data_IF_821161695705
#
_entry.id   IF_821161695705
#
_cell.length_a   1.000
_cell.length_b   1.000
_cell.length_c   1.000
_cell.angle_alpha   90.00
_cell.angle_beta   90.00
_cell.angle_gamma   90.00
#
_symmetry.space_group_name_H-M   'P 1'
#
loop_
_entity.id
_entity.type
_entity.pdbx_description
1 polymer ?
#
# COMPACT_ATOMS: atom_id res chain seq x y z
N UNK A 1 -14.59 -14.04 5.21
CA UNK A 1 -15.16 -11.75 5.67
C UNK A 1 -14.00 -11.79 5.59
N UNK A 2 -13.09 -11.73 6.91
CA UNK A 2 -12.13 -12.03 7.18
C UNK A 2 -10.90 -12.15 6.51
N UNK A 3 -10.82 -13.45 6.05
CA UNK A 3 -9.46 -14.05 5.32
C UNK A 3 -9.92 -13.41 3.94
N UNK A 4 -10.93 -13.33 3.59
CA UNK A 4 -10.38 -12.17 2.30
C UNK A 4 -10.01 -11.08 1.88
N UNK A 5 -10.35 -10.09 3.14
CA UNK A 5 -9.58 -8.76 3.09
C UNK A 5 -8.45 -9.25 3.90
N UNK A 6 -7.59 -10.07 4.17
CA UNK A 6 -6.69 -10.37 4.35
C UNK A 6 -6.06 -10.69 3.54
N UNK A 7 -6.09 -11.37 1.77
CA UNK A 7 -5.99 -11.60 0.97
C UNK A 7 -6.11 -10.02 0.32
N UNK A 8 -6.82 -9.48 0.23
CA UNK A 8 -6.78 -8.14 -0.62
C UNK A 8 -5.84 -7.43 -0.19
N UNK A 9 -5.61 -6.91 1.08
CA UNK A 9 -4.41 -6.43 1.72
C UNK A 9 -2.95 -6.92 1.62
N UNK A 10 -2.26 -8.34 1.62
CA UNK A 10 -1.66 -8.75 1.03
C UNK A 10 -1.36 -8.83 -0.25
N UNK A 11 -2.68 -8.61 -1.17
CA UNK A 11 -2.59 -8.16 -2.92
C UNK A 11 -1.96 -6.64 -2.70
N UNK A 12 -2.42 -6.08 -1.82
CA UNK A 12 -2.09 -4.25 -1.91
C UNK A 12 -0.29 -3.96 -1.61
N UNK A 13 -0.07 -4.95 -0.65
CA UNK A 13 1.46 -5.28 -0.30
C UNK A 13 2.06 -5.34 -1.27
N UNK A 14 1.91 -6.71 -2.14
CA UNK A 14 2.21 -7.06 -3.09
C UNK A 14 2.52 -5.77 -4.41
N UNK A 15 1.19 -5.08 -4.59
CA UNK A 15 1.41 -3.66 -5.21
C UNK A 15 2.89 -2.35 -5.00
N UNK A 16 2.79 -2.43 -3.50
CA UNK A 16 3.78 -1.55 -3.11
C UNK A 16 5.31 -2.62 -3.10
N UNK A 17 5.69 -3.41 -3.27
CA UNK A 17 6.41 -4.66 -2.57
C UNK A 17 6.84 -5.27 -4.13
N UNK A 18 6.39 -5.83 -4.79
CA UNK A 18 6.07 -6.36 -5.73
C UNK A 18 6.68 -7.85 -4.75
N UNK A 19 7.32 -9.29 -5.78
CA UNK A 19 8.32 -9.72 -5.49
C UNK A 19 9.77 -9.48 -4.79
N UNK A 20 9.58 -9.80 -3.74
CA UNK A 20 10.97 -10.32 -2.35
C UNK A 20 12.14 -10.84 -3.10
N UNK A 21 13.44 -10.34 -3.66
CA UNK A 21 14.53 -11.14 -4.45
C UNK A 21 15.13 -11.85 -3.07
N UNK A 22 15.62 -12.74 -3.84
CA UNK A 22 16.64 -13.31 -2.32
C UNK A 22 18.36 -12.20 -2.26
N UNK A 23 18.74 -11.63 -3.55
CA UNK A 23 19.78 -11.17 -3.38
C UNK A 23 19.74 -9.29 -4.04
N UNK A 24 19.21 -9.83 -5.29
CA UNK A 24 18.83 -8.76 -6.55
C UNK A 24 17.44 -8.38 -6.92
N UNK A 25 16.93 -7.80 -7.43
CA UNK A 25 15.58 -7.57 -7.96
C UNK A 25 16.03 -7.69 -9.53
N UNK A 26 17.26 -8.24 -9.83
CA UNK A 26 17.47 -8.63 -11.30
C UNK A 26 17.21 -10.23 -11.01
N UNK A 27 16.92 -10.91 -9.94
CA UNK A 27 16.79 -12.24 -9.86
C UNK A 27 15.38 -12.60 -9.85
N UNK A 28 14.05 -11.19 -10.17
CA UNK A 28 12.50 -11.59 -10.17
C UNK A 28 12.22 -11.54 -11.19
N UNK A 29 11.07 -12.95 -11.38
CA UNK A 29 10.41 -12.80 -12.82
C UNK A 29 10.55 -11.83 -13.65
N UNK A 30 10.15 -11.10 -14.99
CA UNK A 30 10.03 -10.23 -15.15
C UNK A 30 8.46 -9.99 -15.02
N UNK A 31 8.17 -8.56 -14.46
CA UNK A 31 7.23 -7.97 -13.96
C UNK A 31 7.29 -6.44 -14.11
N UNK A 32 6.42 -5.77 -13.86
CA UNK A 32 5.87 -4.19 -14.39
C UNK A 32 6.98 -3.89 -12.94
N UNK A 33 7.47 -2.57 -12.30
CA UNK A 33 7.95 -2.42 -11.53
C UNK A 33 6.97 -1.99 -10.10
N UNK A 34 7.24 -2.09 -9.54
CA UNK A 34 6.19 -1.66 -7.99
C UNK A 34 6.19 -0.09 -7.65
N UNK A 35 5.18 0.02 -7.07
CA UNK A 35 5.37 1.65 -6.47
C UNK A 35 6.85 1.78 -5.57
N UNK A 36 7.14 1.23 -4.74
CA UNK A 36 8.54 1.65 -3.93
C UNK A 36 9.33 1.19 -5.19
N UNK A 37 9.77 0.42 -5.85
CA UNK A 37 10.61 0.66 -7.06
C UNK A 37 10.85 2.01 -7.82
N UNK A 38 9.19 2.16 -8.58
CA UNK A 38 9.27 3.88 -8.82
C UNK A 38 9.67 5.11 -8.01
N UNK A 39 9.69 5.31 -6.48
CA UNK A 39 9.93 6.20 -5.68
C UNK A 39 10.95 5.59 -5.18
N UNK A 40 11.87 4.47 -5.50
CA UNK A 40 13.21 4.13 -5.40
C UNK A 40 13.95 5.26 -6.16
N UNK A 41 14.19 4.82 -7.61
CA UNK A 41 14.39 5.83 -8.49
C UNK A 41 14.55 7.27 -8.49
N UNK A 42 13.42 7.31 -8.39
CA UNK A 42 13.17 9.56 -8.30
C UNK A 42 13.48 9.99 -7.05
N UNK A 43 14.19 8.68 -5.71
CA UNK A 43 14.60 9.48 -4.69
C UNK A 43 16.14 9.30 -5.03
N UNK A 44 16.57 8.01 -5.18
CA UNK A 44 17.88 7.89 -5.59
C UNK A 44 19.42 8.69 -5.91
N UNK A 45 18.55 9.60 -6.71
CA UNK A 45 19.69 10.85 -7.00
C UNK A 45 19.45 12.01 -6.38
N UNK A 46 18.71 12.39 -5.86
CA UNK A 46 18.56 13.05 -5.41
C UNK A 46 19.06 13.25 -3.37
N UNK A 47 19.05 12.49 -2.91
CA UNK A 47 20.05 12.15 -1.85
C UNK A 47 21.22 12.79 -2.00
N UNK A 48 22.15 12.59 -3.00
CA UNK A 48 23.65 12.73 -2.89
C UNK A 48 23.74 13.53 -3.84
N UNK A 49 23.17 14.20 -4.57
CA UNK A 49 22.88 15.33 -5.79
C UNK A 49 22.50 16.93 -5.08
N UNK A 50 23.13 18.09 -5.17
CA UNK A 50 22.75 19.20 -5.28
C UNK A 50 22.40 20.05 -6.25
N UNK A 51 21.95 19.23 -7.87
CA UNK A 51 21.39 19.14 -8.56
C UNK A 51 20.22 18.98 -8.75
N UNK A 52 19.34 19.83 -9.40
CA UNK A 52 17.72 19.36 -9.05
C UNK A 52 17.45 18.20 -10.08
N UNK A 53 16.18 17.53 -9.46
CA UNK A 53 15.65 16.72 -10.22
C UNK A 53 15.78 16.09 -11.85
N UNK A 54 16.34 15.31 -12.49
CA UNK A 54 16.56 14.89 -14.15
C UNK A 54 15.26 14.44 -14.53
N UNK A 55 15.23 14.48 -15.67
CA UNK A 55 13.74 14.50 -16.34
C UNK A 55 13.43 13.44 -16.17
N UNK A 56 13.98 12.33 -16.24
CA UNK A 56 13.69 10.46 -15.66
C UNK A 56 12.99 10.51 -14.43
N UNK A 57 13.77 11.20 -13.31
CA UNK A 57 13.10 11.28 -11.60
C UNK A 57 11.91 11.88 -11.45
N UNK A 58 11.49 13.39 -12.68
CA UNK A 58 10.00 13.33 -12.70
C UNK A 58 9.14 12.82 -13.42
N UNK A 59 9.35 11.75 -14.56
CA UNK A 59 9.06 10.83 -14.70
C UNK A 59 8.27 9.75 -13.98
N UNK A 60 9.37 8.83 -13.36
CA UNK A 60 8.88 8.07 -12.72
C UNK A 60 8.10 8.50 -10.88
N UNK A 61 8.29 9.67 -10.70
CA UNK A 61 7.61 10.20 -9.62
C UNK A 61 6.07 10.31 -10.40
N UNK A 62 6.10 11.07 -11.15
CA UNK A 62 4.36 10.49 -11.93
C UNK A 62 3.91 9.12 -12.45
N UNK A 63 4.58 8.33 -13.03
CA UNK A 63 4.00 6.59 -12.76
C UNK A 63 3.93 6.43 -11.24
N UNK A 64 4.95 6.66 -10.43
CA UNK A 64 4.46 6.36 -9.18
C UNK A 64 3.12 7.23 -8.39
N UNK A 65 2.82 7.89 -8.95
CA UNK A 65 1.68 8.88 -8.32
C UNK A 65 0.02 7.85 -9.14
N UNK A 66 0.66 7.55 -10.72
CA UNK A 66 -0.36 6.74 -11.06
C UNK A 66 -0.60 5.53 -10.45
N UNK A 67 0.05 4.82 -10.51
CA UNK A 67 0.49 3.32 -9.72
C UNK A 67 -0.57 3.47 -8.53
N UNK A 68 -0.23 4.46 -7.68
CA UNK A 68 -0.64 4.40 -6.38
C UNK A 68 -2.04 4.96 -6.08
N UNK A 69 -2.42 6.16 -7.15
CA UNK A 69 -3.94 6.17 -6.85
C UNK A 69 -5.08 5.08 -6.81
N UNK A 70 -5.28 3.88 -7.78
CA UNK A 70 -6.08 2.82 -7.69
C UNK A 70 -5.60 2.24 -6.10
N UNK A 71 -4.85 2.07 -5.78
CA UNK A 71 -4.29 1.58 -4.31
C UNK A 71 -4.74 2.29 -2.96
N UNK A 72 -4.57 3.81 -3.50
CA UNK A 72 -5.06 4.51 -2.61
C UNK A 72 -6.50 4.39 -2.27
N UNK A 73 -6.80 4.31 -3.27
CA UNK A 73 -8.93 4.56 -3.27
C UNK A 73 -9.17 3.17 -2.72
N UNK A 74 -8.29 2.19 -2.80
CA UNK A 74 -8.99 0.81 -2.37
C UNK A 74 -8.86 0.94 -0.86
N UNK A 75 -7.38 1.31 -0.44
CA UNK A 75 -7.17 1.20 0.88
C UNK A 75 -8.39 1.99 2.11
N UNK A 76 -8.49 2.76 1.33
CA UNK A 76 -10.06 3.97 1.78
C UNK A 76 -11.14 3.81 2.10
N UNK A 77 -11.64 3.11 1.00
CA UNK A 77 -12.65 1.67 0.89
C UNK A 77 -12.49 0.75 1.76
N UNK A 78 -11.34 0.09 2.37
CA UNK A 78 -11.02 -1.05 3.29
C UNK A 78 -11.86 -0.06 4.56
N UNK A 79 -10.72 0.70 5.00
CA UNK A 79 -10.82 1.55 6.41
C UNK A 79 -12.36 2.15 6.57
N UNK A 80 -12.60 2.53 5.75
CA UNK A 80 -13.87 3.29 6.34
C UNK A 80 -15.59 2.25 5.97
N UNK A 81 -15.08 1.31 5.03
CA UNK A 81 -16.45 0.43 5.04
C UNK A 81 -16.29 -0.95 5.53
N UNK A 82 -15.29 -1.46 4.86
CA UNK A 82 -15.14 -3.03 5.08
C UNK A 82 -14.92 -3.24 6.60
N UNK A 83 -13.78 -2.71 6.90
CA UNK A 83 -13.26 -2.91 8.17
C UNK A 83 -14.43 -2.59 9.22
N UNK A 84 -15.47 -1.70 9.15
CA UNK A 84 -16.04 -1.11 10.19
C UNK A 84 -17.23 -1.59 9.87
N UNK A 85 -18.12 -2.29 8.61
CA UNK A 85 -18.43 -3.79 8.49
C UNK A 85 -17.94 -4.81 9.62
N UNK A 86 -17.14 -5.24 9.67
CA UNK A 86 -16.40 -6.59 10.29
C UNK A 86 -16.62 -6.49 11.60
N UNK A 87 -16.00 -5.01 11.90
CA UNK A 87 -16.16 -4.61 13.58
C UNK A 87 -18.02 -4.90 13.94
N UNK A 88 -18.66 -4.06 13.79
CA UNK A 88 -20.12 -4.38 13.69
C UNK A 88 -20.43 -5.62 14.09
N UNK A 89 -20.01 -6.53 13.10
CA UNK A 89 -20.25 -7.99 12.85
C UNK A 89 -19.58 -8.75 13.99
N UNK A 90 -18.34 -8.28 14.32
CA UNK A 90 -17.02 -8.78 15.66
C UNK A 90 -18.40 -8.74 16.77
N UNK A 91 -18.76 -7.18 17.07
CA UNK A 91 -19.42 -6.75 18.53
C UNK A 91 -21.00 -7.80 18.83
N UNK A 92 -21.31 -7.60 17.66
CA UNK A 92 -22.23 -8.97 17.81
C UNK A 92 -22.12 -10.24 18.39
N UNK A 93 -21.10 -10.83 18.20
CA UNK A 93 -20.64 -11.76 19.06
C UNK A 93 -19.82 -11.87 20.27
N UNK A 94 -19.92 -10.49 21.12
CA UNK A 94 -18.79 -10.08 21.72
C UNK A 94 -17.49 -10.04 22.35
N UNK A 95 -16.63 -9.66 21.47
CA UNK A 95 -15.28 -9.84 21.19
C UNK A 95 -15.13 -8.70 21.80
N UNK A 96 -13.93 -8.94 22.65
CA UNK A 96 -12.90 -7.81 23.68
C UNK A 96 -12.93 -6.45 22.29
N UNK A 97 -12.34 -5.67 22.98
CA UNK A 97 -11.53 -4.51 21.98
C UNK A 97 -10.20 -4.57 21.09
N UNK A 98 -10.42 -4.59 20.23
CA UNK A 98 -9.00 -4.60 19.54
C UNK A 98 -8.08 -3.56 19.15
N UNK A 99 -6.81 -3.21 20.11
CA UNK A 99 -6.26 -2.04 19.13
C UNK A 99 -6.65 -1.29 17.72
N UNK A 100 -6.69 -0.07 17.88
CA UNK A 100 -7.22 0.40 16.62
C UNK A 100 -8.15 0.55 15.89
N UNK A 101 -9.23 -0.30 16.57
CA UNK A 101 -10.80 0.18 16.99
C UNK A 101 -11.34 1.61 17.39
N UNK A 102 -12.26 2.27 16.39
CA UNK A 102 -12.48 3.67 16.68
C UNK A 102 -14.20 3.48 18.02
N UNK A 103 -14.23 4.25 19.20
CA UNK A 103 -14.96 4.01 19.51
C UNK A 103 -15.99 4.31 19.06
N UNK A 104 -17.32 3.47 18.73
CA UNK A 104 -18.29 4.21 18.26
C UNK A 104 -19.08 5.09 19.47
N UNK A 105 -18.63 6.74 19.34
CA UNK A 105 -19.78 7.71 20.59
C UNK A 105 -21.09 7.80 20.05
N UNK A 106 -21.66 6.35 20.84
CA UNK A 106 -23.00 6.84 20.88
C UNK A 106 -23.23 7.97 22.24
N UNK A 107 -24.15 8.60 21.40
CA UNK A 107 -24.57 10.11 21.80
C UNK A 107 -25.28 9.16 23.47
#
# INVERSE_FOLDING_TARGET
KASALEKELDDILWKFDGQQPKASQEENWPAPPSINEYLGVAAYGTFRSTAGPTKTMKEQMQLAKEALKPVYDRIKVIMEVEIVKLETELDKYGVPFTPGRLPAWVK
#
